data_IF_086232985181
#
_entry.id   IF_086232985181
#
_cell.length_a   1.000
_cell.length_b   1.000
_cell.length_c   1.000
_cell.angle_alpha   90.00
_cell.angle_beta   90.00
_cell.angle_gamma   90.00
#
_symmetry.space_group_name_H-M   'P 1'
#
loop_
_entity.id
_entity.type
_entity.pdbx_description
1 polymer ?
#
# COMPACT_ATOMS: atom_id res chain seq x y z
N UNK A 1 -10.78 6.20 6.26
CA UNK A 1 -9.96 4.77 5.67
C UNK A 1 -9.62 5.22 3.95
N UNK A 2 -7.84 5.25 3.78
CA UNK A 2 -7.82 6.09 2.17
C UNK A 2 -7.56 4.93 1.21
N UNK A 3 -8.02 4.48 1.24
CA UNK A 3 -8.03 2.68 0.03
C UNK A 3 -9.35 2.66 -0.62
N UNK A 4 -9.23 3.27 -2.04
CA UNK A 4 -10.80 3.06 -2.98
C UNK A 4 -10.21 2.02 -3.48
N UNK A 5 -11.69 1.11 -2.75
CA UNK A 5 -11.45 -0.66 -3.18
C UNK A 5 -11.94 -0.82 -4.48
N UNK A 6 -12.39 -0.08 -5.30
CA UNK A 6 -12.56 0.13 -6.80
C UNK A 6 -11.82 0.05 -7.52
N UNK A 7 -10.44 0.83 -7.37
CA UNK A 7 -9.28 1.15 -7.99
C UNK A 7 -8.53 -0.24 -7.39
N UNK A 8 -8.39 -0.39 -6.40
CA UNK A 8 -8.42 -1.63 -5.81
C UNK A 8 -8.16 -2.84 -6.68
N UNK A 9 -9.49 -3.12 -6.99
CA UNK A 9 -10.12 -4.49 -7.38
C UNK A 9 -9.58 -4.27 -9.03
N UNK A 10 -9.73 -3.57 -9.17
CA UNK A 10 -9.73 -2.88 -11.14
C UNK A 10 -7.91 -3.71 -11.11
N UNK A 11 -7.21 -3.77 -9.98
CA UNK A 11 -5.50 -3.97 -10.03
C UNK A 11 -5.87 -5.57 -10.10
N UNK A 12 -4.97 -6.23 -11.22
CA UNK A 12 -4.99 -7.65 -11.28
C UNK A 12 -3.88 -8.17 -10.08
N UNK A 13 -4.03 -9.41 -8.95
CA UNK A 13 -2.86 -9.58 -7.95
C UNK A 13 -3.93 -10.19 -7.36
N UNK A 14 -3.37 -10.43 -5.90
CA UNK A 14 -3.76 -11.17 -4.67
C UNK A 14 -3.57 -10.24 -3.67
N UNK A 15 -4.70 -10.00 -2.91
CA UNK A 15 -4.89 -8.78 -1.97
C UNK A 15 -6.37 -9.33 -1.27
N UNK A 16 -6.44 -9.87 0.07
CA UNK A 16 -7.75 -9.95 1.15
C UNK A 16 -8.08 -8.91 1.46
N UNK A 17 -8.62 -7.95 1.63
CA UNK A 17 -9.52 -6.91 2.07
C UNK A 17 -8.91 -6.60 3.55
N UNK A 18 -8.86 -7.35 4.11
CA UNK A 18 -8.28 -7.01 5.46
C UNK A 18 -7.14 -7.11 5.57
N UNK A 19 -6.31 -8.22 5.24
CA UNK A 19 -4.92 -7.50 4.46
C UNK A 19 -4.18 -6.48 4.10
N UNK A 20 -5.35 -6.10 3.16
CA UNK A 20 -4.94 -4.68 2.47
C UNK A 20 -5.07 -3.84 3.68
N UNK A 21 -5.80 -3.62 4.56
CA UNK A 21 -6.05 -2.46 5.59
C UNK A 21 -4.99 -2.51 6.21
N UNK A 22 -4.63 -4.24 7.29
CA UNK A 22 -3.41 -4.17 7.98
C UNK A 22 -2.14 -3.85 7.39
N UNK A 23 -1.61 -3.75 5.71
CA UNK A 23 -1.00 -3.53 5.10
C UNK A 23 -0.77 -2.30 5.07
N UNK A 24 -1.69 -1.49 4.38
CA UNK A 24 -1.95 0.12 5.03
C UNK A 24 -1.49 0.79 6.26
N UNK A 25 -1.70 0.03 7.09
CA UNK A 25 -1.97 0.53 9.07
C UNK A 25 -0.16 -0.01 9.33
N UNK A 26 0.13 -0.76 8.58
CA UNK A 26 1.72 -1.33 8.87
C UNK A 26 2.69 -0.25 7.79
N UNK A 27 2.21 0.09 6.58
CA UNK A 27 3.17 0.69 5.91
C UNK A 27 3.35 2.15 6.51
N UNK A 28 1.76 2.87 6.76
CA UNK A 28 1.81 3.92 7.20
C UNK A 28 2.33 4.53 8.31
N UNK A 29 2.77 3.42 9.33
CA UNK A 29 3.36 3.73 10.58
C UNK A 29 5.05 3.68 10.24
N UNK A 30 5.44 2.54 9.30
CA UNK A 30 6.97 2.06 8.80
C UNK A 30 7.16 3.96 8.00
N UNK A 31 6.12 4.37 7.25
CA UNK A 31 6.51 5.45 6.13
C UNK A 31 6.82 6.66 7.07
N UNK A 32 6.80 6.92 8.94
CA UNK A 32 6.69 7.73 9.74
C UNK A 32 8.21 7.57 9.85
N UNK A 33 9.14 6.26 9.35
CA UNK A 33 10.12 6.44 9.88
C UNK A 33 11.16 6.66 9.14
N UNK A 34 10.67 6.09 8.05
CA UNK A 34 12.00 6.16 6.53
C UNK A 34 10.63 5.73 5.41
N UNK A 35 11.75 5.85 4.06
CA UNK A 35 11.26 5.19 3.25
C UNK A 35 10.54 3.30 3.52
N UNK A 36 9.35 3.19 3.05
CA UNK A 36 9.28 1.88 2.64
C UNK A 36 9.71 0.80 1.20
N UNK A 37 9.91 0.19 1.68
CA UNK A 37 10.66 -1.25 0.19
C UNK A 37 9.25 -1.66 0.31
N UNK A 38 9.14 -1.99 -0.96
CA UNK A 38 8.12 -3.82 -1.41
C UNK A 38 9.45 -4.29 -2.02
N UNK A 39 9.19 -5.89 -1.85
CA UNK A 39 10.06 -6.82 -2.59
C UNK A 39 8.91 -7.54 -3.80
N UNK A 40 8.88 -7.61 -4.48
CA UNK A 40 7.76 -7.93 -5.42
C UNK A 40 6.07 -7.57 -5.70
N UNK A 41 6.45 -6.87 -6.58
CA UNK A 41 5.12 -5.77 -6.68
C UNK A 41 4.46 -6.66 -7.69
N UNK A 42 4.32 -7.89 -8.51
CA UNK A 42 3.72 -8.36 -9.52
C UNK A 42 2.87 -7.11 -10.64
N UNK A 43 1.38 -7.08 -10.61
CA UNK A 43 0.83 -5.99 -11.41
C UNK A 43 0.53 -4.65 -10.11
N UNK A 44 1.23 -4.44 -8.90
CA UNK A 44 0.90 -3.38 -8.18
C UNK A 44 -0.22 -3.35 -7.70
N UNK A 45 -0.84 -4.44 -7.10
CA UNK A 45 -1.87 -4.39 -6.32
C UNK A 45 -1.32 -3.73 -4.76
N UNK A 46 -0.74 -4.39 -4.10
CA UNK A 46 -0.13 -3.92 -3.03
C UNK A 46 0.81 -2.64 -2.62
N UNK A 47 1.29 -2.25 -4.11
CA UNK A 47 1.99 -1.00 -3.94
C UNK A 47 1.38 0.23 -3.76
N UNK A 48 -0.26 -0.03 -4.74
CA UNK A 48 -0.99 1.38 -4.91
C UNK A 48 -1.21 1.30 -3.05
N UNK A 49 -1.07 0.27 -2.47
CA UNK A 49 -1.87 0.66 -0.87
C UNK A 49 -0.56 0.95 -0.32
N UNK A 50 0.16 0.51 -0.46
CA UNK A 50 1.42 0.99 0.09
C UNK A 50 1.76 2.28 -0.28
N UNK A 51 1.45 3.01 -1.41
CA UNK A 51 1.64 4.54 -2.06
C UNK A 51 0.81 5.16 -1.64
N UNK A 52 -0.40 5.09 -1.41
CA UNK A 52 -1.45 5.07 -0.46
C UNK A 52 -1.07 5.97 1.02
N UNK A 53 -0.80 4.83 1.89
CA UNK A 53 0.01 4.90 3.10
C UNK A 53 1.53 6.30 2.80
N UNK A 54 2.48 5.60 2.17
CA UNK A 54 3.62 6.78 2.09
C UNK A 54 3.43 8.02 1.57
N UNK A 55 2.36 8.05 0.80
CA UNK A 55 2.06 9.47 0.21
C UNK A 55 1.64 10.11 1.21
N UNK A 56 0.83 9.57 2.27
CA UNK A 56 -0.14 10.35 3.82
C UNK A 56 1.27 10.62 4.75
N UNK A 57 2.39 10.27 4.42
CA UNK A 57 3.58 10.27 5.47
C UNK A 57 4.57 11.29 4.34
N UNK A 58 4.40 12.06 3.24
CA UNK A 58 5.43 12.88 2.29
C UNK A 58 6.34 11.47 2.27
N UNK A 59 6.40 10.20 2.32
CA UNK A 59 7.50 9.18 2.28
C UNK A 59 7.90 8.87 0.98
N UNK A 60 8.63 7.68 0.73
CA UNK A 60 8.97 7.24 -0.78
C UNK A 60 8.13 5.67 -0.66
N UNK A 61 7.71 4.91 -1.66
CA UNK A 61 8.06 3.58 -2.09
C UNK A 61 8.73 3.33 -2.84
N UNK A 62 10.02 2.48 -2.76
CA UNK A 62 10.66 1.72 -3.17
C UNK A 62 10.52 0.40 -3.98
#
# INVERSE_FOLDING_TARGET
MMIDFDVLNSIKGFMDDDEAKRLYSVAFKAAAIGPVLEIGSYCGKSAYIFGKACKKKESILF
#
